data_IF_912018881059
#
_entry.id   IF_912018881059
#
_cell.length_a   1.000
_cell.length_b   1.000
_cell.length_c   1.000
_cell.angle_alpha   90.00
_cell.angle_beta   90.00
_cell.angle_gamma   90.00
#
_symmetry.space_group_name_H-M   'P 1'
#
loop_
_entity.id
_entity.type
_entity.pdbx_description
1 polymer ?
#
# COMPACT_ATOMS: atom_id res chain seq x y z
N UNK A 1 -15.42 2.84 10.47
CA UNK A 1 -14.01 2.56 11.15
C UNK A 1 -13.23 3.72 10.81
N UNK A 2 -12.94 5.11 11.74
CA UNK A 2 -11.78 5.91 11.01
C UNK A 2 -10.55 5.78 11.17
N UNK A 3 -10.16 4.92 11.78
CA UNK A 3 -8.68 4.32 11.64
C UNK A 3 -8.20 2.81 12.08
N UNK A 4 -7.21 2.31 11.35
CA UNK A 4 -6.69 1.04 11.12
C UNK A 4 -5.28 1.21 12.28
N UNK A 5 -4.97 0.12 12.75
CA UNK A 5 -3.43 -0.33 12.94
C UNK A 5 -3.10 -1.51 12.30
N UNK A 6 -1.74 -1.18 11.54
CA UNK A 6 -0.80 -2.04 10.71
C UNK A 6 -0.17 -3.07 12.00
N UNK A 7 0.65 -4.18 11.11
CA UNK A 7 1.35 -4.63 11.86
C UNK A 7 2.38 -4.09 12.17
N UNK A 8 3.16 -3.40 11.38
CA UNK A 8 4.23 -2.69 11.95
C UNK A 8 4.07 -1.55 13.20
N UNK A 9 2.68 -1.26 14.04
CA UNK A 9 2.58 -0.18 14.88
C UNK A 9 2.15 1.08 14.45
N UNK A 10 2.28 1.37 13.07
CA UNK A 10 1.68 2.12 12.55
C UNK A 10 0.25 2.34 12.36
N UNK A 11 -0.39 3.41 12.99
CA UNK A 11 -1.52 3.97 12.53
C UNK A 11 -1.99 4.53 10.83
N UNK A 12 -3.47 4.19 10.78
CA UNK A 12 -3.93 4.47 9.41
C UNK A 12 -5.36 5.46 9.34
N UNK A 13 -5.46 6.27 8.77
CA UNK A 13 -6.55 7.00 8.48
C UNK A 13 -7.12 6.96 7.18
N UNK A 14 -8.68 7.06 7.02
CA UNK A 14 -8.86 6.98 5.81
C UNK A 14 -9.92 8.26 5.58
N UNK A 15 -9.33 8.72 4.43
CA UNK A 15 -9.62 10.23 3.46
C UNK A 15 -10.69 10.29 2.12
N UNK A 16 -11.75 10.97 2.25
CA UNK A 16 -12.12 10.92 0.95
C UNK A 16 -11.31 10.78 0.00
N UNK A 17 -11.61 9.97 -1.22
CA UNK A 17 -10.24 9.84 -2.15
C UNK A 17 -11.18 10.57 -3.33
N UNK A 18 -10.65 10.48 -4.34
CA UNK A 18 -10.90 11.01 -5.44
C UNK A 18 -11.65 10.02 -6.97
N UNK A 19 -11.92 11.01 -7.93
CA UNK A 19 -11.94 9.98 -9.27
C UNK A 19 -11.40 9.17 -9.11
N UNK A 20 -12.43 7.94 -9.71
CA UNK A 20 -11.32 6.45 -9.53
C UNK A 20 -10.50 5.98 -8.46
N UNK A 21 -10.93 6.58 -7.37
CA UNK A 21 -10.73 5.89 -6.17
C UNK A 21 -11.19 6.28 -4.88
N UNK A 22 -12.33 5.92 -4.30
CA UNK A 22 -13.30 6.45 -3.50
C UNK A 22 -12.31 6.63 -2.21
N UNK A 23 -11.51 5.82 -1.51
CA UNK A 23 -11.03 6.21 -0.44
C UNK A 23 -9.13 6.41 -0.64
N UNK A 24 -8.59 7.24 -0.13
CA UNK A 24 -7.45 7.39 0.14
C UNK A 24 -6.74 6.60 1.22
N UNK A 25 -5.96 5.69 1.46
CA UNK A 25 -5.49 5.28 2.89
C UNK A 25 -3.65 6.34 3.24
N UNK A 26 -4.10 6.86 4.60
CA UNK A 26 -2.79 7.52 4.63
C UNK A 26 -2.53 6.91 5.75
N UNK A 27 -0.92 7.21 6.03
CA UNK A 27 -0.23 6.90 7.34
C UNK A 27 -0.40 8.13 8.34
N UNK A 28 -1.42 7.69 9.69
CA UNK A 28 -1.51 9.23 10.42
C UNK A 28 -0.33 8.93 11.46
N UNK A 29 0.12 7.88 11.75
CA UNK A 29 1.14 7.77 13.10
C UNK A 29 2.22 6.91 12.52
N UNK A 30 3.40 7.56 12.33
CA UNK A 30 4.35 6.30 12.26
C UNK A 30 4.49 5.58 13.65
N UNK A 31 4.81 4.54 13.38
CA UNK A 31 5.00 3.67 14.39
C UNK A 31 6.33 3.54 15.29
N UNK A 32 6.68 4.14 16.55
CA UNK A 32 8.35 4.28 16.94
C UNK A 32 9.65 3.35 16.25
N UNK A 33 9.11 2.07 16.30
CA UNK A 33 9.72 0.69 15.55
C UNK A 33 9.50 0.34 13.74
N UNK A 34 9.26 1.52 13.51
CA UNK A 34 8.52 0.40 11.90
C UNK A 34 9.98 0.97 11.22
N UNK A 35 10.06 -0.22 10.79
CA UNK A 35 11.12 -0.76 10.10
C UNK A 35 11.16 -0.31 8.16
N UNK A 36 9.73 0.06 7.87
CA UNK A 36 9.27 0.57 6.68
C UNK A 36 9.92 2.12 6.55
N UNK A 37 10.68 2.16 5.87
CA UNK A 37 11.52 3.91 5.18
C UNK A 37 10.61 4.70 4.25
N UNK A 38 9.62 3.90 3.57
CA UNK A 38 8.00 4.89 2.83
C UNK A 38 7.32 4.41 3.59
N UNK A 39 6.67 4.20 5.08
CA UNK A 39 5.68 4.97 6.00
C UNK A 39 6.36 6.22 6.92
N UNK A 40 5.76 6.84 5.76
CA UNK A 40 6.00 8.59 6.43
C UNK A 40 4.72 8.99 6.63
N UNK A 41 4.74 10.39 7.78
CA UNK A 41 3.28 10.88 7.96
C UNK A 41 2.67 11.39 6.95
N UNK A 42 1.30 11.36 6.92
CA UNK A 42 0.52 12.11 5.92
C UNK A 42 0.80 11.99 4.40
N UNK A 43 1.52 10.66 4.40
CA UNK A 43 1.76 10.22 2.49
C UNK A 43 0.18 9.02 2.63
N UNK A 44 0.14 8.84 1.18
CA UNK A 44 -0.73 7.41 0.68
C UNK A 44 -0.15 6.36 0.76
N UNK A 45 -0.63 5.27 1.51
CA UNK A 45 -0.18 4.03 1.38
C UNK A 45 -0.71 2.89 0.43
N UNK A 46 -1.59 3.39 0.17
CA UNK A 46 -3.07 3.05 -0.72
C UNK A 46 -4.14 4.20 -2.03
N UNK A 47 -3.42 3.67 -2.69
CA UNK A 47 -4.41 4.80 -4.17
C UNK A 47 -4.54 3.98 -5.03
N UNK A 48 -6.06 3.53 -5.20
CA UNK A 48 -6.87 2.51 -6.06
C UNK A 48 -5.95 2.59 -7.73
N UNK A 49 -6.16 3.85 -8.21
CA UNK A 49 -5.83 4.29 -8.99
C UNK A 49 -4.43 3.47 -9.42
N UNK A 50 -3.43 3.99 -8.74
CA UNK A 50 -1.58 3.46 -8.77
C UNK A 50 -1.84 2.15 -8.93
N UNK A 51 -2.82 1.38 -8.00
CA UNK A 51 -2.26 0.06 -7.85
C UNK A 51 -3.27 -0.86 -9.21
N UNK A 52 -4.19 -0.14 -9.76
CA UNK A 52 -4.80 -0.75 -11.15
C UNK A 52 -3.92 -0.09 -12.44
N UNK A 53 -2.97 0.38 -12.59
CA UNK A 53 -1.84 0.64 -13.39
C UNK A 53 -0.90 0.07 -13.67
N UNK A 54 -0.71 -0.25 -15.16
CA UNK A 54 0.51 -1.16 -15.65
C UNK A 54 1.50 -0.95 -15.11
N UNK A 55 2.46 -2.07 -14.38
CA UNK A 55 3.47 -2.01 -13.74
C UNK A 55 4.50 -1.85 -14.89
N UNK A 56 5.36 -0.17 -14.10
CA UNK A 56 6.03 -0.42 -14.99
C UNK A 56 7.97 -0.71 -14.88
N UNK A 57 7.81 -1.74 -14.11
CA UNK A 57 8.78 -2.73 -13.69
C UNK A 57 8.96 -4.05 -14.62
N UNK A 58 9.61 -4.36 -15.57
CA UNK A 58 9.76 -5.05 -16.07
C UNK A 58 9.59 -6.39 -15.46
N UNK A 59 8.76 -7.31 -15.94
CA UNK A 59 8.69 -8.58 -14.99
C UNK A 59 9.68 -9.46 -15.86
N UNK A 60 10.56 -10.65 -14.70
CA UNK A 60 11.46 -11.81 -15.14
C UNK A 60 10.33 -12.25 -16.50
N UNK A 61 10.96 -13.15 -17.41
CA UNK A 61 10.08 -13.72 -17.84
C UNK A 61 9.40 -14.33 -17.01
N UNK A 62 8.31 -15.36 -17.72
CA UNK A 62 7.09 -16.32 -17.06
C UNK A 62 8.15 -17.68 -16.84
N UNK A 63 8.58 -18.00 -15.95
CA UNK A 63 9.07 -19.31 -16.00
C UNK A 63 7.74 -20.18 -15.86
N UNK A 64 8.06 -21.15 -16.40
CA UNK A 64 6.70 -22.39 -16.99
C UNK A 64 6.33 -23.11 -15.20
N UNK A 65 5.44 -22.84 -14.90
CA UNK A 65 5.12 -23.47 -13.50
C UNK A 65 6.00 -25.30 -13.36
N UNK A 66 7.24 -25.36 -12.36
CA UNK A 66 7.31 -26.14 -12.16
C UNK A 66 6.24 -27.23 -11.46
N UNK A 67 5.91 -28.08 -12.01
CA UNK A 67 4.85 -29.47 -11.65
C UNK A 67 5.70 -30.28 -11.33
N UNK A 68 6.26 -30.26 -9.18
CA UNK A 68 6.86 -31.44 -8.52
C UNK A 68 5.57 -33.06 -8.75
N UNK A 69 6.53 -33.86 -9.53
CA UNK A 69 6.14 -35.00 -9.61
C UNK A 69 5.96 -35.83 -8.68
#
# INVERSE_FOLDING_TARGET
FTHARLACGCTIGFRDGVEGSPVTVVLEVKGPGCPLPIHVRDLPLFDHREALRMPTRSLPPLEEDYEES
#
